data_IF_057990792821
#
_entry.id   IF_057990792821
#
_cell.length_a   1.000
_cell.length_b   1.000
_cell.length_c   1.000
_cell.angle_alpha   90.00
_cell.angle_beta   90.00
_cell.angle_gamma   90.00
#
_symmetry.space_group_name_H-M   'P 1'
#
loop_
_entity.id
_entity.type
_entity.pdbx_description
1 polymer ?
#
# COMPACT_ATOMS: atom_id res chain seq x y z
N UNK A 1 -16.15 -20.49 8.29
CA UNK A 1 -16.67 -20.31 6.76
C UNK A 1 -15.38 -20.80 5.66
N UNK A 2 -16.00 -22.02 4.78
CA UNK A 2 -14.82 -22.71 4.21
C UNK A 2 -14.14 -21.79 2.92
N UNK A 3 -12.81 -22.00 3.23
CA UNK A 3 -11.97 -21.20 1.86
C UNK A 3 -12.46 -21.19 0.43
N UNK A 4 -13.07 -22.40 0.46
CA UNK A 4 -13.70 -22.81 -0.70
C UNK A 4 -14.82 -21.55 -1.37
N UNK A 5 -15.68 -21.36 -0.34
CA UNK A 5 -16.90 -20.18 -0.56
C UNK A 5 -16.76 -18.95 -0.62
N UNK A 6 -15.38 -18.51 0.13
CA UNK A 6 -14.89 -17.54 0.13
C UNK A 6 -14.21 -17.22 -1.38
N UNK A 7 -13.16 -18.19 -1.77
CA UNK A 7 -12.94 -18.14 -3.47
C UNK A 7 -13.50 -18.15 -4.33
N UNK A 8 -15.06 -18.53 -3.99
CA UNK A 8 -16.45 -18.21 -4.93
C UNK A 8 -17.22 -17.32 -5.30
N UNK A 9 -17.08 -16.27 -3.44
CA UNK A 9 -17.25 -14.98 -3.81
C UNK A 9 -16.11 -14.38 -4.54
N UNK A 10 -15.12 -14.61 -3.93
CA UNK A 10 -14.19 -13.51 -4.61
C UNK A 10 -14.18 -13.68 -6.33
N UNK A 11 -14.48 -15.05 -6.57
CA UNK A 11 -14.57 -15.68 -8.50
C UNK A 11 -15.72 -14.39 -8.47
N UNK A 12 -16.91 -14.54 -8.15
CA UNK A 12 -18.00 -14.23 -8.83
C UNK A 12 -17.71 -12.17 -8.82
N UNK A 13 -17.25 -11.64 -7.65
CA UNK A 13 -16.59 -10.19 -7.21
C UNK A 13 -15.65 -10.16 -8.78
N UNK A 14 -15.08 -10.74 -8.82
CA UNK A 14 -13.83 -10.52 -10.23
C UNK A 14 -14.95 -10.75 -11.48
N UNK A 15 -15.73 -11.65 -11.73
CA UNK A 15 -16.44 -11.89 -12.94
C UNK A 15 -17.43 -10.59 -12.84
N UNK A 16 -18.35 -10.21 -11.67
CA UNK A 16 -18.82 -8.92 -11.89
C UNK A 16 -17.74 -7.67 -11.91
N UNK A 17 -16.57 -7.51 -11.79
CA UNK A 17 -15.69 -6.74 -11.52
C UNK A 17 -14.99 -6.44 -13.53
N UNK A 18 -16.07 -7.14 -14.40
CA UNK A 18 -15.91 -6.97 -15.70
C UNK A 18 -16.04 -5.24 -15.63
N UNK A 19 -15.70 -4.23 -16.03
CA UNK A 19 -16.30 -2.90 -16.02
C UNK A 19 -17.65 -2.62 -16.87
N UNK A 20 -18.68 -2.96 -16.49
CA UNK A 20 -19.77 -2.38 -17.42
C UNK A 20 -19.31 -1.15 -17.71
N UNK A 21 -18.24 -1.06 -18.54
CA UNK A 21 -17.85 0.17 -19.82
C UNK A 21 -19.61 0.09 -20.21
N UNK A 22 -20.13 1.28 -19.69
CA UNK A 22 -21.55 1.71 -21.02
C UNK A 22 -20.93 1.71 -22.24
N UNK A 23 -20.83 0.88 -22.96
CA UNK A 23 -20.76 0.59 -24.47
C UNK A 23 -21.37 1.93 -24.81
N UNK A 24 -21.30 2.99 -24.71
CA UNK A 24 -21.96 3.61 -25.18
C UNK A 24 -22.36 3.40 -27.19
N UNK A 25 -23.12 2.74 -27.45
CA UNK A 25 -23.87 2.70 -28.29
C UNK A 25 -24.04 3.45 -29.28
N UNK A 26 -22.79 3.98 -30.25
CA UNK A 26 -23.20 5.54 -31.32
C UNK A 26 -24.27 4.79 -31.87
N UNK A 27 -25.46 5.29 -31.86
CA UNK A 27 -26.25 5.09 -33.12
C UNK A 27 -25.98 5.50 -34.71
N UNK A 28 -25.43 5.30 -35.39
CA UNK A 28 -25.25 5.08 -36.49
C UNK A 28 -26.26 6.01 -37.63
N UNK A 29 -28.06 6.03 -37.24
CA UNK A 29 -28.83 6.64 -38.06
C UNK A 29 -29.25 8.14 -37.21
N UNK A 30 -28.74 8.35 -36.16
CA UNK A 30 -29.34 9.45 -35.26
C UNK A 30 -27.61 10.57 -35.46
N UNK A 31 -28.75 11.30 -35.88
CA UNK A 31 -27.70 12.96 -36.27
C UNK A 31 -27.17 13.39 -34.98
N UNK A 32 -26.11 13.72 -34.22
CA UNK A 32 -25.64 13.88 -32.74
C UNK A 32 -25.22 15.54 -33.17
N UNK A 33 -25.65 16.65 -32.14
CA UNK A 33 -25.19 17.77 -31.94
C UNK A 33 -23.57 17.68 -31.18
N UNK A 34 -22.69 18.98 -31.27
CA UNK A 34 -21.62 19.30 -30.25
C UNK A 34 -21.68 18.73 -29.15
N UNK A 35 -22.81 19.39 -28.22
CA UNK A 35 -22.61 18.99 -27.03
C UNK A 35 -23.00 17.58 -26.68
N UNK A 36 -23.78 16.82 -27.50
CA UNK A 36 -23.78 15.66 -27.45
C UNK A 36 -22.94 13.95 -27.65
N UNK A 37 -22.00 14.86 -28.85
CA UNK A 37 -20.50 14.41 -29.21
C UNK A 37 -19.66 14.73 -27.96
N UNK A 38 -19.45 15.48 -27.58
CA UNK A 38 -18.61 15.75 -26.29
C UNK A 38 -18.98 15.23 -24.51
N UNK A 39 -20.26 14.91 -24.26
CA UNK A 39 -20.67 13.67 -23.58
C UNK A 39 -20.88 13.07 -23.32
N UNK A 40 -20.69 12.19 -24.63
CA UNK A 40 -20.18 10.46 -25.05
C UNK A 40 -18.78 10.50 -24.95
N UNK A 41 -17.95 11.33 -25.59
CA UNK A 41 -16.83 11.45 -25.80
C UNK A 41 -15.99 11.49 -24.23
N UNK A 42 -16.74 12.01 -23.45
CA UNK A 42 -16.13 12.50 -22.04
C UNK A 42 -16.17 11.13 -21.37
N UNK A 43 -17.46 10.17 -21.24
CA UNK A 43 -18.17 9.19 -20.58
C UNK A 43 -17.04 8.23 -21.69
N UNK A 44 -16.46 8.15 -22.95
CA UNK A 44 -16.10 6.92 -23.24
C UNK A 44 -14.56 6.77 -23.23
N UNK A 45 -14.24 8.03 -23.17
CA UNK A 45 -12.62 7.92 -23.42
C UNK A 45 -11.83 7.65 -22.05
N UNK A 46 -11.04 6.77 -22.58
CA UNK A 46 -9.91 6.19 -21.59
C UNK A 46 -9.20 7.24 -20.63
N UNK A 47 -8.70 7.58 -21.24
CA UNK A 47 -7.81 8.97 -21.01
C UNK A 47 -8.74 9.61 -19.24
N UNK A 48 -9.65 9.76 -19.77
CA UNK A 48 -10.82 10.55 -18.32
C UNK A 48 -10.57 9.51 -17.38
N UNK A 49 -10.49 8.16 -17.41
CA UNK A 49 -10.74 7.33 -16.39
C UNK A 49 -9.29 7.00 -15.86
N UNK A 50 -8.64 7.00 -16.55
CA UNK A 50 -7.52 7.09 -16.39
C UNK A 50 -6.41 8.39 -15.48
N UNK A 51 -7.24 9.57 -15.64
CA UNK A 51 -7.16 11.06 -14.99
C UNK A 51 -8.00 11.00 -13.51
N UNK A 52 -9.13 10.13 -13.53
CA UNK A 52 -9.63 9.98 -12.49
C UNK A 52 -9.34 9.57 -11.51
N UNK A 53 -8.73 8.10 -11.94
CA UNK A 53 -8.19 7.02 -10.99
C UNK A 53 -6.66 7.67 -10.19
N UNK A 54 -5.68 8.49 -11.33
CA UNK A 54 -5.02 9.40 -11.09
C UNK A 54 -5.38 10.24 -9.70
N UNK A 55 -6.14 10.97 -9.54
CA UNK A 55 -6.77 11.66 -8.69
C UNK A 55 -7.35 10.79 -7.44
N UNK A 56 -8.14 10.04 -7.67
CA UNK A 56 -8.16 9.31 -6.72
C UNK A 56 -7.37 8.77 -5.54
N UNK A 57 -5.92 7.83 -6.43
CA UNK A 57 -4.49 7.33 -5.95
C UNK A 57 -4.13 8.47 -5.28
N UNK A 58 -3.95 9.71 -5.56
CA UNK A 58 -3.49 11.11 -5.23
C UNK A 58 -4.51 11.31 -3.65
N UNK A 59 -5.59 11.27 -3.82
CA UNK A 59 -6.45 11.37 -2.36
C UNK A 59 -5.82 10.17 -1.19
N UNK A 60 -5.65 9.38 -1.95
CA UNK A 60 -5.22 8.12 -1.17
C UNK A 60 -4.32 7.85 -0.49
N UNK A 61 -3.04 9.11 -1.13
CA UNK A 61 -2.19 9.30 -0.49
C UNK A 61 -1.90 10.43 0.39
N UNK A 62 -2.87 11.20 0.89
CA UNK A 62 -3.15 12.20 1.52
C UNK A 62 -3.88 11.07 2.82
N UNK A 63 -4.78 10.55 2.52
CA UNK A 63 -4.91 9.69 3.78
C UNK A 63 -4.07 8.25 3.93
N UNK A 64 -2.96 8.22 3.84
CA UNK A 64 -1.97 7.55 4.03
C UNK A 64 -0.76 8.31 4.53
N UNK A 65 -0.67 10.00 4.08
CA UNK A 65 0.08 10.63 5.03
C UNK A 65 -0.28 10.72 6.23
N UNK A 66 -1.93 10.76 6.44
CA UNK A 66 -2.01 10.88 8.24
C UNK A 66 -2.27 9.77 8.64
N UNK A 67 -2.43 9.09 8.17
CA UNK A 67 -2.28 7.75 8.87
C UNK A 67 -0.89 7.74 10.05
N UNK A 68 0.12 8.13 9.45
CA UNK A 68 1.29 8.10 10.61
C UNK A 68 0.81 9.30 11.64
N UNK A 69 -0.12 9.59 11.97
CA UNK A 69 -0.71 10.32 13.38
C UNK A 69 -1.08 9.81 14.46
N UNK A 70 -1.82 8.15 13.85
CA UNK A 70 -2.28 7.28 14.83
C UNK A 70 -1.06 6.15 15.20
N UNK A 71 -1.42 5.49 16.47
CA UNK A 71 -0.33 4.37 16.59
C UNK A 71 -0.80 3.33 15.66
N UNK A 72 0.12 2.30 15.37
CA UNK A 72 -0.12 1.17 14.81
C UNK A 72 0.92 -0.22 15.89
N UNK A 73 -0.68 -1.21 15.50
CA UNK A 73 -0.35 -2.24 15.86
C UNK A 73 0.50 -3.38 15.52
N UNK A 74 1.60 -3.57 16.42
CA UNK A 74 2.54 -4.59 15.80
C UNK A 74 2.34 -6.19 16.31
N UNK A 75 2.37 -6.92 15.47
CA UNK A 75 2.35 -8.21 16.04
C UNK A 75 3.39 -9.19 14.97
N UNK A 76 4.04 -9.79 16.03
CA UNK A 76 5.56 -10.54 15.70
C UNK A 76 5.05 -12.22 16.99
N UNK A 77 5.11 -13.05 15.98
CA UNK A 77 6.04 -14.40 16.04
C UNK A 77 6.98 -15.06 15.38
N UNK A 78 7.68 -15.57 16.18
CA UNK A 78 8.62 -16.71 15.77
C UNK A 78 8.97 -17.57 16.64
N UNK A 79 9.85 -19.15 16.26
CA UNK A 79 9.96 -20.18 16.35
C UNK A 79 11.28 -20.47 16.21
N UNK A 80 12.24 -20.69 17.04
CA UNK A 80 13.75 -20.79 16.76
C UNK A 80 14.29 -21.66 17.34
N UNK A 81 15.62 -22.25 17.30
CA UNK A 81 16.36 -23.69 17.80
C UNK A 81 17.21 -22.66 18.11
N UNK A 82 17.62 -22.31 19.15
CA UNK A 82 19.22 -22.32 19.85
C UNK A 82 19.67 -23.29 20.37
N UNK A 83 21.54 -23.17 19.72
CA UNK A 83 22.39 -23.94 20.53
C UNK A 83 23.13 -23.09 20.69
N UNK A 84 23.43 -22.74 22.50
CA UNK A 84 24.58 -22.60 22.25
C UNK A 84 25.43 -23.10 23.80
N UNK A 85 26.74 -22.60 23.46
CA UNK A 85 27.98 -23.06 24.35
C UNK A 85 28.16 -21.87 25.16
N UNK A 86 27.57 -22.58 26.41
CA UNK A 86 28.28 -21.97 27.72
C UNK A 86 29.57 -22.41 28.41
N UNK A 87 30.66 -21.66 28.30
CA UNK A 87 31.93 -21.83 28.79
C UNK A 87 31.71 -21.22 30.44
N UNK A 88 32.00 -22.91 30.95
CA UNK A 88 32.36 -22.42 32.53
C UNK A 88 33.40 -23.21 33.33
N UNK A 89 33.60 -21.79 34.24
CA UNK A 89 35.10 -22.09 34.86
C UNK A 89 35.13 -23.42 35.51
N UNK A 90 36.34 -24.14 35.26
CA UNK A 90 36.25 -25.23 36.91
C UNK A 90 37.22 -24.64 37.59
N UNK A 91 37.17 -25.25 39.15
CA UNK A 91 37.38 -24.80 39.97
C UNK A 91 38.70 -26.04 40.54
N UNK A 92 39.79 -26.19 40.52
CA UNK A 92 40.71 -27.26 41.07
C UNK A 92 40.66 -26.75 42.51
N UNK A 93 40.80 -27.72 43.47
CA UNK A 93 41.68 -27.15 45.13
C UNK A 93 42.93 -28.04 44.56
N UNK A 94 43.83 -26.95 45.20
CA UNK A 94 45.12 -27.90 45.25
C UNK A 94 45.17 -28.34 46.76
N UNK A 95 46.54 -28.73 46.93
CA UNK A 95 46.70 -29.79 48.24
C UNK A 95 46.54 -28.41 49.70
N UNK A 96 45.96 -27.27 49.85
CA UNK A 96 46.21 -26.70 50.42
C UNK A 96 44.94 -26.19 50.71
N UNK A 97 44.27 -25.63 51.93
CA UNK A 97 42.59 -25.34 52.30
C UNK A 97 42.75 -24.32 51.65
N UNK A 98 43.24 -23.16 51.50
CA UNK A 98 43.08 -22.14 50.83
C UNK A 98 43.29 -22.30 49.38
N UNK A 99 43.84 -23.40 48.60
CA UNK A 99 44.22 -23.35 47.08
C UNK A 99 43.14 -23.22 46.34
N UNK A 100 42.69 -23.06 45.49
CA UNK A 100 41.66 -23.01 44.26
C UNK A 100 42.12 -22.16 43.38
N UNK A 101 42.63 -23.06 42.41
CA UNK A 101 43.30 -22.53 40.79
C UNK A 101 41.92 -22.39 39.71
N UNK A 102 41.38 -21.27 39.13
CA UNK A 102 40.42 -21.67 38.55
C UNK A 102 41.31 -21.92 36.80
N UNK A 103 41.07 -23.28 36.45
CA UNK A 103 41.96 -23.46 35.27
C UNK A 103 40.94 -23.68 34.54
N UNK A 104 41.01 -23.58 33.15
CA UNK A 104 40.25 -23.72 31.97
C UNK A 104 38.97 -24.23 31.81
N UNK A 105 37.74 -24.59 31.85
CA UNK A 105 36.81 -24.64 31.99
C UNK A 105 36.40 -25.27 31.03
N UNK A 106 35.45 -26.21 31.32
CA UNK A 106 34.42 -27.33 30.46
C UNK A 106 33.09 -25.86 29.82
N UNK A 107 32.79 -26.50 28.46
CA UNK A 107 31.60 -25.67 27.94
C UNK A 107 30.10 -26.92 28.04
N UNK A 108 29.49 -26.14 28.37
CA UNK A 108 27.96 -27.00 28.51
C UNK A 108 27.53 -26.57 27.03
N UNK A 109 26.72 -27.63 26.20
CA UNK A 109 26.21 -27.50 25.00
C UNK A 109 24.69 -27.44 25.99
N UNK A 110 24.28 -26.31 25.31
CA UNK A 110 22.41 -26.10 25.61
C UNK A 110 21.72 -26.04 24.65
N UNK A 111 20.52 -27.07 24.22
CA UNK A 111 19.78 -26.84 23.35
C UNK A 111 18.72 -26.27 23.68
N UNK A 112 18.23 -25.19 23.02
CA UNK A 112 16.86 -24.74 23.30
C UNK A 112 16.00 -24.57 22.39
N UNK A 113 14.86 -24.92 22.29
CA UNK A 113 14.16 -24.99 21.51
C UNK A 113 12.97 -23.88 22.16
N UNK A 114 12.16 -22.49 21.27
CA UNK A 114 11.93 -21.33 21.75
C UNK A 114 10.58 -20.76 20.85
N UNK A 115 9.51 -20.51 21.20
CA UNK A 115 8.57 -20.26 20.40
C UNK A 115 8.72 -18.90 21.75
N UNK A 116 8.01 -17.47 20.02
CA UNK A 116 8.20 -16.26 21.08
C UNK A 116 6.84 -15.31 20.25
N UNK A 117 5.91 -14.84 21.03
CA UNK A 117 5.10 -14.00 20.26
C UNK A 117 5.08 -12.92 21.01
N UNK A 118 5.15 -11.60 20.53
CA UNK A 118 4.71 -10.12 20.96
C UNK A 118 3.49 -9.68 20.23
N UNK A 119 3.02 -8.69 20.84
CA UNK A 119 2.01 -7.70 20.24
C UNK A 119 2.71 -6.70 20.87
N UNK A 120 2.81 -5.92 20.08
CA UNK A 120 3.09 -4.21 20.71
C UNK A 120 2.22 -2.77 19.91
N UNK A 121 2.59 -1.93 20.76
CA UNK A 121 2.01 -0.31 19.85
C UNK A 121 3.15 0.24 19.82
N UNK A 122 3.15 0.93 18.93
CA UNK A 122 4.31 1.82 18.27
C UNK A 122 3.09 3.23 18.05
N UNK A 123 4.17 4.30 18.46
CA UNK A 123 3.60 5.30 18.57
C UNK A 123 4.43 6.40 17.73
N UNK A 124 4.49 7.36 17.21
CA UNK A 124 5.59 8.38 17.00
C UNK A 124 4.59 9.72 17.55
N UNK A 125 5.40 10.18 18.74
CA UNK A 125 4.76 11.63 19.39
C UNK A 125 5.07 12.25 18.88
N UNK A 126 6.48 12.66 18.74
CA UNK A 126 6.76 13.88 18.07
C UNK A 126 8.14 13.51 16.89
N UNK A 127 8.01 14.01 15.83
CA UNK A 127 9.05 14.28 15.03
C UNK A 127 9.33 15.38 13.86
N UNK A 128 9.74 16.81 14.66
CA UNK A 128 10.12 17.74 14.69
C UNK A 128 9.44 18.59 13.09
N UNK A 129 8.30 18.07 12.82
CA UNK A 129 7.76 18.23 11.37
C UNK A 129 7.69 17.55 10.41
N UNK A 130 8.33 16.27 10.05
CA UNK A 130 8.01 15.52 9.39
C UNK A 130 7.32 15.05 9.08
N UNK A 131 6.15 14.63 9.67
CA UNK A 131 4.78 14.31 9.03
C UNK A 131 3.74 15.30 8.48
N UNK A 132 3.82 16.26 9.25
CA UNK A 132 3.51 17.73 8.45
C UNK A 132 3.90 18.00 7.21
N UNK A 133 5.06 18.25 7.03
CA UNK A 133 5.74 18.49 5.38
C UNK A 133 5.35 16.63 4.21
N UNK A 134 5.28 16.06 4.99
CA UNK A 134 5.18 14.68 4.04
C UNK A 134 3.27 14.91 3.99
N UNK A 135 2.83 15.32 4.81
CA UNK A 135 1.32 15.22 4.06
C UNK A 135 0.81 16.53 3.76
N UNK A 136 1.84 18.09 3.56
CA UNK A 136 1.65 19.00 3.11
C UNK A 136 1.85 18.15 1.51
N UNK A 137 3.24 17.87 1.05
CA UNK A 137 3.26 17.30 -0.07
C UNK A 137 2.21 16.79 -0.48
N UNK A 138 1.76 15.25 -0.15
CA UNK A 138 0.62 14.75 -0.35
C UNK A 138 -0.55 15.40 -0.41
N UNK A 139 -1.22 16.31 0.04
CA UNK A 139 -2.07 17.68 -0.40
C UNK A 139 -1.89 18.41 -2.06
N UNK A 140 -0.27 18.56 -2.00
CA UNK A 140 0.05 19.50 -2.86
C UNK A 140 -0.04 18.83 -4.56
N UNK A 141 0.21 17.24 -4.43
CA UNK A 141 0.06 15.99 -5.31
C UNK A 141 -1.27 16.06 -5.39
N UNK A 142 -2.24 16.03 -4.35
CA UNK A 142 -3.78 15.80 -5.15
C UNK A 142 -4.08 16.90 -5.82
N UNK A 143 -3.95 18.38 -5.03
CA UNK A 143 -4.14 19.45 -6.39
C UNK A 143 -3.56 19.53 -7.67
N UNK A 144 -2.24 18.81 -7.74
CA UNK A 144 -1.97 18.67 -9.50
C UNK A 144 -2.47 17.81 -9.97
N UNK A 145 -3.17 16.59 -9.30
CA UNK A 145 -3.52 15.48 -10.28
C UNK A 145 -5.08 16.23 -10.62
N UNK A 146 -5.53 17.02 -9.48
CA UNK A 146 -7.47 17.21 -9.87
C UNK A 146 -6.97 18.61 -11.08
N UNK A 147 -6.19 18.93 -11.19
CA UNK A 147 -5.77 19.71 -12.39
C UNK A 147 -5.29 19.26 -13.21
N UNK A 148 -4.37 18.23 -13.81
CA UNK A 148 -4.47 17.33 -14.55
C UNK A 148 -5.89 16.61 -15.04
N UNK A 149 -6.27 16.15 -14.52
CA UNK A 149 -7.86 15.77 -14.63
C UNK A 149 -8.70 16.71 -15.49
N UNK A 150 -8.47 18.60 -14.58
CA UNK A 150 -8.94 19.13 -15.93
C UNK A 150 -8.45 19.20 -17.15
N UNK A 151 -7.34 19.49 -17.35
CA UNK A 151 -6.46 19.61 -18.53
C UNK A 151 -6.56 18.57 -19.26
N UNK A 152 -7.02 16.74 -18.88
CA UNK A 152 -7.43 15.89 -19.83
C UNK A 152 -9.11 16.11 -20.26
N UNK A 153 -9.69 16.63 -19.39
CA UNK A 153 -11.28 17.05 -19.88
C UNK A 153 -11.19 18.25 -20.85
N UNK A 154 -10.52 19.03 -20.90
CA UNK A 154 -10.47 20.35 -21.67
C UNK A 154 -9.91 20.05 -23.01
N UNK A 155 -8.90 18.74 -23.21
CA UNK A 155 -8.26 18.36 -24.45
C UNK A 155 -9.28 17.74 -25.07
N UNK A 156 -9.93 16.89 -24.13
CA UNK A 156 -11.53 15.93 -24.85
C UNK A 156 -12.11 16.93 -25.59
N UNK A 157 -12.89 17.86 -25.17
CA UNK A 157 -13.71 19.07 -25.35
C UNK A 157 -13.31 19.57 -26.86
N UNK A 158 -11.90 19.83 -26.67
CA UNK A 158 -10.61 20.86 -27.54
C UNK A 158 -11.26 19.54 -28.75
N UNK A 159 -10.71 18.55 -28.96
CA UNK A 159 -10.41 17.41 -29.73
C UNK A 159 -12.22 17.28 -30.44
N UNK A 160 -12.50 17.16 -29.87
CA UNK A 160 -14.10 16.70 -30.52
C UNK A 160 -14.59 17.90 -30.90
N UNK A 161 -14.57 18.83 -30.71
CA UNK A 161 -14.84 20.49 -31.06
C UNK A 161 -13.98 20.54 -32.70
N UNK A 162 -13.15 20.20 -32.53
CA UNK A 162 -12.19 20.41 -33.51
C UNK A 162 -12.43 19.48 -34.68
N UNK A 163 -12.65 18.27 -34.14
CA UNK A 163 -13.06 16.88 -35.02
C UNK A 163 -14.45 17.29 -35.82
N UNK A 164 -15.43 17.92 -34.76
CA UNK A 164 -16.68 18.06 -35.46
C UNK A 164 -16.48 19.40 -36.40
N UNK A 165 -15.59 20.31 -36.47
CA UNK A 165 -15.65 21.14 -37.55
C UNK A 165 -14.91 21.06 -38.61
N UNK A 166 -14.16 20.12 -38.37
CA UNK A 166 -13.24 19.44 -39.34
C UNK A 166 -13.99 18.50 -40.52
N UNK A 167 -15.45 17.85 -40.06
CA UNK A 167 -16.13 17.08 -40.55
C UNK A 167 -17.27 17.92 -41.42
N UNK A 168 -17.52 19.25 -41.28
CA UNK A 168 -18.57 19.86 -41.54
C UNK A 168 -18.21 21.42 -42.26
N UNK A 169 -16.80 21.01 -42.80
CA UNK A 169 -16.38 21.42 -43.80
C UNK A 169 -16.02 21.11 -44.89
#
# INVERSE_FOLDING_TARGET
PRLDEYEKELAKKTVHGKAEGDEIAVDSEKVYDLPELIDIAERSNPQTRVAWERARLAAAAVGLSQSAYYPYLVASAGAGYEHAFVPFPSLKQGPGPADVSITGGGTLATDAVGERAALGVKWLLFDFGERKAVAAIAKEGLMMANVGFNAVHQQIVFTVTRRFYEFNT
#
